data_IF_027863819187
#
_entry.id   IF_027863819187
#
_cell.length_a   1.000
_cell.length_b   1.000
_cell.length_c   1.000
_cell.angle_alpha   90.00
_cell.angle_beta   90.00
_cell.angle_gamma   90.00
#
_symmetry.space_group_name_H-M   'P 1'
#
loop_
_entity.id
_entity.type
_entity.pdbx_description
1 polymer ?
#
# COMPACT_ATOMS: atom_id res chain seq x y z
N UNK A 1 -19.26 25.28 -7.28
CA UNK A 1 -19.18 24.31 -6.46
C UNK A 1 -17.90 24.34 -5.82
N UNK A 2 -18.28 25.01 -4.04
CA UNK A 2 -18.12 25.75 -3.17
C UNK A 2 -16.87 24.61 -2.48
N UNK A 3 -16.71 24.63 -1.65
CA UNK A 3 -15.49 24.25 -0.50
C UNK A 3 -16.34 23.21 -0.18
N UNK A 4 -15.72 22.07 0.23
CA UNK A 4 -16.38 21.16 1.54
C UNK A 4 -15.68 21.06 2.79
N UNK A 5 -16.32 21.90 3.23
CA UNK A 5 -16.05 21.80 4.88
C UNK A 5 -16.46 20.54 5.60
N UNK A 6 -15.85 19.46 6.00
CA UNK A 6 -15.75 18.27 7.00
C UNK A 6 -15.44 19.01 8.21
N UNK A 7 -16.72 18.71 8.57
CA UNK A 7 -17.22 18.58 9.98
C UNK A 7 -16.42 17.55 11.16
N UNK A 8 -16.33 18.18 12.16
CA UNK A 8 -15.57 17.61 13.07
C UNK A 8 -15.83 16.13 13.28
N UNK A 9 -16.26 15.11 12.99
CA UNK A 9 -16.23 13.93 13.42
C UNK A 9 -16.29 12.64 11.68
N UNK A 10 -15.14 13.24 11.09
CA UNK A 10 -15.51 12.50 9.50
C UNK A 10 -15.56 10.86 9.98
N UNK A 11 -15.93 10.90 8.72
CA UNK A 11 -16.41 9.05 8.35
C UNK A 11 -14.74 8.40 8.20
N UNK A 12 -13.78 9.48 8.34
CA UNK A 12 -12.30 8.82 8.15
C UNK A 12 -11.82 8.59 9.58
N UNK A 13 -11.56 9.32 10.53
CA UNK A 13 -11.54 8.99 11.69
C UNK A 13 -12.50 7.74 12.16
N UNK A 14 -13.94 7.62 11.72
CA UNK A 14 -14.54 6.48 11.93
C UNK A 14 -13.66 5.34 11.80
N UNK A 15 -13.51 5.12 10.17
CA UNK A 15 -12.91 4.41 9.57
C UNK A 15 -11.45 3.71 10.24
N UNK A 16 -10.74 5.09 10.73
CA UNK A 16 -9.64 5.10 10.95
C UNK A 16 -9.56 4.54 12.69
N UNK A 17 -10.62 4.55 13.46
CA UNK A 17 -10.97 4.03 14.65
C UNK A 17 -11.19 2.23 14.40
N UNK A 18 -12.40 2.12 13.31
CA UNK A 18 -11.94 0.71 13.22
C UNK A 18 -11.30 -0.12 12.89
N UNK A 19 -9.71 0.59 12.39
CA UNK A 19 -8.80 0.20 11.97
C UNK A 19 -7.61 0.08 12.90
N UNK A 20 -7.52 1.30 13.96
CA UNK A 20 -6.79 1.60 14.96
C UNK A 20 -7.11 0.37 16.46
N UNK A 21 -6.59 -0.28 16.69
CA UNK A 21 -6.12 -0.40 18.16
C UNK A 21 -7.17 -0.94 19.26
N UNK A 22 -7.40 -1.58 19.14
CA UNK A 22 -7.23 -2.68 20.79
C UNK A 22 -6.12 -2.66 21.62
N UNK A 23 -6.35 -1.44 22.37
CA UNK A 23 -5.49 -1.18 23.31
C UNK A 23 -5.28 -2.18 24.34
N UNK A 24 -4.13 -2.54 24.52
CA UNK A 24 -3.44 -3.15 25.77
C UNK A 24 -1.64 -3.31 25.80
N UNK A 25 -1.03 -1.96 25.71
CA UNK A 25 0.31 -1.74 26.66
C UNK A 25 1.40 -2.68 26.52
N UNK A 26 2.67 -2.11 27.04
CA UNK A 26 3.73 -1.73 26.09
C UNK A 26 5.21 -2.32 25.71
N UNK A 27 5.48 -1.63 24.18
CA UNK A 27 7.10 -1.94 24.06
C UNK A 27 6.55 -2.97 22.71
N UNK A 28 6.66 -2.11 21.24
CA UNK A 28 7.25 -2.17 19.68
C UNK A 28 5.96 -2.43 19.02
N UNK A 29 6.14 -1.59 18.21
CA UNK A 29 4.65 -1.40 17.43
C UNK A 29 4.73 -2.37 16.15
N UNK A 30 4.17 -3.84 15.83
CA UNK A 30 4.06 -4.12 14.83
C UNK A 30 2.72 -3.43 14.24
N UNK A 31 2.23 -2.94 13.13
CA UNK A 31 0.88 -2.32 12.91
C UNK A 31 0.32 -3.82 11.95
N UNK A 32 -0.80 -4.50 13.05
CA UNK A 32 -1.35 -5.56 12.92
C UNK A 32 -2.88 -4.69 12.85
N UNK A 33 -3.95 -4.82 11.38
CA UNK A 33 -5.00 -4.88 11.35
C UNK A 33 -5.35 -5.60 11.89
N UNK A 34 -6.67 -5.66 12.85
CA UNK A 34 -7.36 -6.20 13.79
C UNK A 34 -8.45 -5.73 13.45
N UNK A 35 -9.11 -7.08 12.46
CA UNK A 35 -10.79 -6.65 12.58
C UNK A 35 -11.33 -7.70 13.81
N UNK A 36 -12.36 -6.94 14.43
CA UNK A 36 -12.90 -7.80 15.25
C UNK A 36 -13.77 -9.06 15.38
N UNK A 37 -13.10 -10.09 16.35
CA UNK A 37 -13.82 -11.58 15.81
C UNK A 37 -12.68 -12.84 15.37
N UNK A 38 -11.52 -12.39 14.50
CA UNK A 38 -10.84 -13.64 14.02
C UNK A 38 -9.28 -13.14 14.59
N UNK A 39 -9.01 -14.42 15.67
CA UNK A 39 -7.24 -14.28 16.21
C UNK A 39 -6.59 -15.03 14.50
N UNK A 40 -6.75 -14.78 13.64
CA UNK A 40 -6.48 -15.38 11.94
C UNK A 40 -5.10 -15.31 11.91
N UNK A 41 -4.27 -15.84 11.58
CA UNK A 41 -2.29 -15.57 11.54
C UNK A 41 -2.60 -14.83 9.74
N UNK A 42 -4.52 -15.28 9.29
CA UNK A 42 -3.84 -14.48 7.81
C UNK A 42 -5.15 -13.76 7.46
N UNK A 43 -5.28 -13.27 6.83
CA UNK A 43 -6.46 -11.92 6.54
C UNK A 43 -6.56 -11.95 4.73
N UNK A 44 -7.33 -12.65 4.21
CA UNK A 44 -7.69 -12.44 2.80
C UNK A 44 -9.13 -11.93 2.85
N UNK A 45 -8.97 -10.94 2.42
CA UNK A 45 -10.37 -10.30 1.78
C UNK A 45 -10.20 -9.61 0.49
N UNK A 46 -10.96 -10.17 -0.50
CA UNK A 46 -11.33 -10.35 -2.17
C UNK A 46 -10.18 -10.86 -2.33
N UNK A 47 -10.04 -12.52 -2.11
CA UNK A 47 -9.49 -13.38 -3.41
C UNK A 47 -9.98 -13.24 -4.64
N UNK A 48 -11.03 -12.25 -5.20
CA UNK A 48 -10.82 -11.86 -6.70
C UNK A 48 -10.24 -10.33 -6.86
N UNK A 49 -10.80 -9.98 -7.90
CA UNK A 49 -11.24 -8.78 -8.22
C UNK A 49 -12.37 -7.85 -7.94
N UNK A 50 -12.63 -8.32 -6.87
CA UNK A 50 -14.07 -7.06 -6.40
C UNK A 50 -13.76 -7.08 -4.90
N UNK A 51 -12.99 -5.98 -4.59
CA UNK A 51 -12.99 -5.90 -3.19
C UNK A 51 -14.04 -5.61 -1.94
N UNK A 52 -14.05 -5.42 -1.08
CA UNK A 52 -15.13 -5.80 -0.08
C UNK A 52 -15.57 -4.45 0.79
N UNK A 53 -16.63 -3.79 0.25
CA UNK A 53 -17.75 -3.13 0.47
C UNK A 53 -17.63 -2.11 1.60
N UNK A 54 -17.13 -0.97 2.21
CA UNK A 54 -17.25 -0.69 3.87
C UNK A 54 -17.50 0.94 3.43
N UNK A 55 -18.88 1.34 4.13
CA UNK A 55 -18.98 3.11 4.03
C UNK A 55 -18.36 3.47 2.95
N UNK A 56 -18.86 3.51 1.78
CA UNK A 56 -18.27 4.27 0.43
C UNK A 56 -17.25 3.42 -0.20
N UNK A 57 -16.30 3.03 0.73
CA UNK A 57 -14.91 2.40 0.40
C UNK A 57 -15.06 1.08 -0.10
N UNK A 58 -13.96 0.41 -0.80
CA UNK A 58 -13.98 -0.66 -1.17
C UNK A 58 -12.42 -1.21 -0.59
N UNK A 59 -12.60 -1.91 0.09
CA UNK A 59 -11.35 -2.75 0.99
C UNK A 59 -10.48 -4.07 0.27
N UNK A 60 -9.78 -3.97 -0.25
CA UNK A 60 -8.72 -5.27 -0.85
C UNK A 60 -7.67 -5.64 0.30
N UNK A 61 -7.49 -6.86 0.44
CA UNK A 61 -6.40 -7.45 1.62
C UNK A 61 -6.50 -8.43 1.41
N UNK A 62 -4.66 -8.80 0.99
CA UNK A 62 -3.82 -9.99 1.37
C UNK A 62 -3.16 -9.80 2.62
N UNK A 63 -2.98 -10.02 3.63
CA UNK A 63 -2.06 -10.31 4.81
C UNK A 63 -1.85 -11.58 5.26
N UNK A 64 -0.77 -12.35 5.12
CA UNK A 64 -0.49 -13.65 5.68
C UNK A 64 0.89 -13.48 6.39
N UNK A 65 1.07 -13.62 7.94
CA UNK A 65 1.97 -13.02 8.95
C UNK A 65 2.90 -13.65 8.19
N UNK A 66 4.15 -12.39 8.36
CA UNK A 66 5.68 -13.04 8.12
C UNK A 66 5.51 -13.25 6.77
N UNK A 67 5.12 -13.38 5.87
CA UNK A 67 4.59 -14.18 4.52
C UNK A 67 4.38 -12.90 3.20
N UNK A 68 3.17 -11.81 3.58
CA UNK A 68 3.19 -11.42 2.58
C UNK A 68 1.78 -10.00 2.99
N UNK A 69 1.67 -8.92 2.85
CA UNK A 69 0.74 -7.88 3.13
C UNK A 69 0.93 -6.88 2.08
N UNK A 70 -0.43 -6.58 1.62
CA UNK A 70 -0.65 -5.78 0.32
C UNK A 70 -2.20 -5.41 0.95
N UNK A 71 -2.45 -4.40 1.11
CA UNK A 71 -4.22 -3.80 1.51
C UNK A 71 -4.25 -2.30 0.94
N UNK A 72 -5.32 -2.75 0.16
CA UNK A 72 -6.02 -1.90 -1.13
C UNK A 72 -7.32 -1.12 -0.69
N UNK A 73 -7.41 0.58 -0.56
CA UNK A 73 -8.59 0.98 -0.40
C UNK A 73 -8.93 1.97 -1.28
N UNK A 74 -9.83 1.87 -2.29
CA UNK A 74 -10.39 2.11 -2.96
C UNK A 74 -11.59 3.20 -2.74
N UNK A 75 -11.99 4.24 -3.38
CA UNK A 75 -13.31 5.07 -3.52
C UNK A 75 -13.75 5.55 -4.85
N UNK A 76 -14.15 6.22 -5.52
CA UNK A 76 -15.11 6.14 -6.94
C UNK A 76 -13.56 6.96 -7.65
N UNK A 77 -13.11 7.95 -7.02
CA UNK A 77 -11.44 8.75 -7.50
C UNK A 77 -10.39 8.76 -7.56
N UNK A 78 -10.30 7.96 -6.46
CA UNK A 78 -9.36 6.61 -5.67
C UNK A 78 -8.95 5.93 -5.44
N UNK A 79 -7.15 5.44 -5.90
CA UNK A 79 -7.02 3.71 -5.55
C UNK A 79 -5.16 3.58 -4.76
N UNK A 80 -5.56 4.18 -3.05
CA UNK A 80 -4.37 3.76 -2.71
C UNK A 80 -3.82 2.60 -1.98
N UNK A 81 -2.31 1.80 -2.54
CA UNK A 81 -2.00 0.56 -1.92
C UNK A 81 -1.31 0.67 -0.35
N UNK A 82 -0.96 0.44 0.60
CA UNK A 82 -0.56 0.24 1.80
C UNK A 82 -0.07 -1.04 1.70
N UNK A 83 1.33 -0.95 1.31
CA UNK A 83 2.48 -2.23 1.51
C UNK A 83 2.12 -3.28 -0.16
N UNK A 84 3.40 -3.72 -0.38
CA UNK A 84 3.28 -4.13 -1.27
C UNK A 84 4.72 -5.34 -1.33
N UNK A 85 4.01 -6.35 -0.14
CA UNK A 85 4.75 -8.04 -0.02
C UNK A 85 4.63 -8.47 -1.17
N UNK A 86 3.37 -9.02 -1.09
CA UNK A 86 2.42 -9.16 -3.16
C UNK A 86 1.86 -8.08 -3.80
N UNK A 87 2.35 -8.70 -5.08
CA UNK A 87 1.55 -7.75 -6.19
C UNK A 87 0.32 -8.09 -6.48
N UNK A 88 -0.50 -8.87 -6.15
CA UNK A 88 -2.04 -9.42 -6.77
C UNK A 88 -3.01 -8.61 -7.63
N UNK A 89 -3.36 -9.14 -9.02
CA UNK A 89 -4.06 -8.21 -10.19
C UNK A 89 -4.41 -7.14 -9.62
N UNK A 90 -5.22 -7.22 -8.60
CA UNK A 90 -6.17 -5.97 -7.87
C UNK A 90 -5.03 -4.65 -7.79
N UNK A 91 -3.88 -5.02 -6.98
CA UNK A 91 -2.99 -3.91 -6.24
C UNK A 91 -2.03 -3.43 -7.51
N UNK A 92 -2.47 -3.73 -9.12
CA UNK A 92 -1.31 -3.09 -10.29
C UNK A 92 -2.29 -1.23 -10.62
N UNK A 93 -3.69 -1.72 -10.07
CA UNK A 93 -4.16 -0.58 -10.46
C UNK A 93 -4.54 0.92 -9.29
N UNK A 94 -3.79 0.42 -8.53
CA UNK A 94 -3.44 1.83 -7.65
C UNK A 94 -2.33 2.43 -8.01
N UNK A 95 -2.46 4.15 -8.15
CA UNK A 95 -1.39 4.99 -8.23
C UNK A 95 -0.37 5.17 -7.12
N UNK A 96 -0.71 5.02 -6.14
CA UNK A 96 -0.12 5.62 -4.70
C UNK A 96 -0.58 4.45 -3.88
N UNK A 97 1.10 4.29 -3.51
CA UNK A 97 1.71 3.02 -2.73
C UNK A 97 2.52 3.29 -1.42
N UNK A 98 1.88 3.49 -0.19
CA UNK A 98 2.48 3.80 0.90
C UNK A 98 3.58 2.37 1.92
N UNK A 99 4.50 2.74 1.50
CA UNK A 99 5.32 1.12 2.34
C UNK A 99 5.64 1.88 3.85
N UNK A 100 4.90 1.01 4.29
CA UNK A 100 4.98 0.56 6.23
C UNK A 100 6.79 0.77 6.39
N UNK A 101 7.85 -0.23 6.20
CA UNK A 101 8.63 -0.49 6.20
C UNK A 101 9.35 -1.88 5.40
N UNK A 102 10.44 -1.94 5.29
CA UNK A 102 11.43 -2.70 4.81
C UNK A 102 11.71 -4.55 4.63
N UNK A 103 10.77 -4.85 5.93
CA UNK A 103 10.26 -6.53 5.58
C UNK A 103 10.16 -6.53 4.70
N UNK A 104 10.64 -8.00 4.15
CA UNK A 104 10.32 -8.68 2.79
C UNK A 104 8.96 -8.99 2.69
N UNK A 105 7.98 -8.88 3.64
CA UNK A 105 6.27 -9.29 3.72
C UNK A 105 6.09 -8.37 3.59
N UNK A 106 6.42 -6.81 3.65
CA UNK A 106 5.81 -6.21 3.49
C UNK A 106 6.72 -4.91 2.15
N UNK A 107 7.57 -5.32 1.49
CA UNK A 107 8.01 -4.41 0.20
C UNK A 107 8.55 -5.18 -0.85
N UNK A 108 8.38 -6.76 -0.77
CA UNK A 108 9.30 -7.53 -1.43
C UNK A 108 8.72 -7.67 -2.87
N UNK A 109 7.12 -7.18 -2.90
CA UNK A 109 6.97 -7.28 -4.63
C UNK A 109 6.99 -6.20 -5.06
N UNK A 110 7.78 -4.51 -4.68
CA UNK A 110 8.00 -3.48 -5.06
C UNK A 110 8.36 -3.29 -6.64
N UNK A 111 9.46 -4.19 -6.88
CA UNK A 111 9.82 -4.54 -8.33
C UNK A 111 8.78 -5.35 -9.25
N UNK A 112 8.18 -6.23 -8.79
CA UNK A 112 6.98 -7.07 -9.51
C UNK A 112 5.85 -6.06 -9.69
N UNK A 113 5.41 -4.94 -8.92
CA UNK A 113 4.56 -4.33 -8.78
C UNK A 113 4.60 -3.19 -9.86
N UNK A 114 6.09 -2.66 -10.10
CA UNK A 114 6.42 -1.84 -11.30
C UNK A 114 5.94 -2.49 -12.54
N UNK A 115 6.80 -3.68 -12.73
CA UNK A 115 6.08 -4.63 -13.65
C UNK A 115 5.19 -4.93 -14.76
N UNK A 116 4.74 -5.27 -13.52
CA UNK A 116 3.29 -5.78 -13.98
C UNK A 116 2.49 -4.28 -14.17
N UNK A 117 3.07 -3.25 -13.73
CA UNK A 117 1.99 -2.41 -14.44
C UNK A 117 2.67 -1.80 -15.81
N UNK A 118 3.74 -2.00 -16.16
CA UNK A 118 3.86 -1.76 -17.55
C UNK A 118 3.74 -2.99 -18.16
N UNK A 119 3.35 -3.93 -18.19
CA UNK A 119 3.39 -4.68 -18.57
C UNK A 119 1.62 -5.13 -19.26
N UNK A 120 1.31 -4.11 -18.19
CA UNK A 120 -0.89 -3.79 -18.71
C UNK A 120 -0.57 -3.04 -19.32
N UNK A 121 0.30 -2.37 -19.88
CA UNK A 121 0.16 -0.60 -20.31
C UNK A 121 -0.76 0.28 -19.12
N UNK A 122 -0.05 0.49 -17.91
CA UNK A 122 -0.38 1.09 -16.98
C UNK A 122 0.72 1.83 -16.58
N UNK A 123 0.54 3.34 -16.92
CA UNK A 123 1.58 4.31 -16.15
C UNK A 123 2.44 4.04 -14.74
N UNK A 124 3.30 4.85 -14.22
CA UNK A 124 3.98 4.54 -13.24
C UNK A 124 3.21 5.19 -12.16
N UNK A 125 3.18 4.28 -10.89
CA UNK A 125 2.82 4.29 -9.77
C UNK A 125 3.88 5.62 -9.05
N UNK A 126 2.97 6.00 -7.61
CA UNK A 126 4.27 6.80 -7.60
C UNK A 126 4.25 5.93 -5.58
N UNK A 127 5.60 5.94 -5.18
CA UNK A 127 5.81 4.86 -4.31
C UNK A 127 6.54 5.89 -3.11
N UNK A 128 5.80 6.16 -1.30
CA UNK A 128 5.93 6.48 -0.70
C UNK A 128 6.59 5.67 0.56
N UNK A 129 7.89 6.00 1.09
CA UNK A 129 8.69 5.32 1.29
C UNK A 129 9.15 6.30 2.70
N UNK A 130 9.58 5.73 3.64
CA UNK A 130 10.92 5.85 4.84
C UNK A 130 11.95 6.52 3.97
N UNK A 131 12.68 7.43 4.52
CA UNK A 131 13.84 8.20 3.37
C UNK A 131 14.76 6.88 3.68
N UNK A 132 15.23 6.25 4.65
CA UNK A 132 16.48 4.96 4.96
C UNK A 132 15.88 3.66 3.74
N UNK A 133 14.98 3.60 2.89
CA UNK A 133 14.15 2.57 2.18
C UNK A 133 14.70 3.30 0.77
N UNK A 134 14.78 4.70 0.34
CA UNK A 134 14.83 5.15 -0.65
C UNK A 134 16.04 4.35 -1.31
N UNK A 135 16.94 4.57 -1.16
CA UNK A 135 18.46 4.16 -1.96
C UNK A 135 18.48 2.90 -1.97
N UNK A 136 18.45 1.74 -1.01
CA UNK A 136 17.86 0.34 -1.19
C UNK A 136 17.02 -0.23 -2.19
N UNK A 137 15.56 0.39 -2.56
CA UNK A 137 14.75 0.18 -3.41
C UNK A 137 15.14 0.69 -4.88
N UNK A 138 15.77 2.18 -4.94
CA UNK A 138 16.75 2.55 -6.07
C UNK A 138 17.87 1.12 -6.86
N UNK A 139 18.55 0.75 -5.62
CA UNK A 139 19.15 0.05 -6.01
C UNK A 139 18.46 -1.68 -6.14
N UNK A 140 17.87 -1.98 -5.59
CA UNK A 140 16.85 -3.05 -6.04
C UNK A 140 16.35 -2.94 -7.52
N UNK A 141 15.93 -1.61 -7.93
CA UNK A 141 15.54 -1.15 -9.19
C UNK A 141 16.65 -1.63 -10.70
N UNK A 142 17.78 -1.18 -10.03
CA UNK A 142 18.74 -1.62 -11.22
C UNK A 142 19.04 -3.14 -10.87
N UNK A 143 19.37 -3.73 -10.26
CA UNK A 143 20.10 -4.90 -10.06
C UNK A 143 18.87 -5.79 -10.93
N UNK A 144 17.41 -5.77 -10.55
CA UNK A 144 16.49 -6.58 -11.15
C UNK A 144 16.53 -6.06 -12.45
N UNK A 145 16.70 -4.66 -12.94
CA UNK A 145 17.20 -4.26 -14.22
C UNK A 145 18.35 -5.00 -15.54
N UNK A 146 19.26 -5.08 -14.96
CA UNK A 146 20.57 -5.75 -15.18
C UNK A 146 20.25 -7.43 -15.31
N UNK A 147 19.37 -8.10 -14.09
CA UNK A 147 18.91 -9.48 -14.05
C UNK A 147 17.87 -9.71 -15.44
N UNK A 148 17.27 -8.61 -15.92
CA UNK A 148 16.11 -9.20 -16.75
C UNK A 148 16.97 -8.78 -18.19
N UNK A 149 18.22 -8.24 -18.24
CA UNK A 149 19.01 -7.65 -19.56
C UNK A 149 18.34 -6.56 -20.41
N UNK A 150 17.58 -5.80 -18.69
CA UNK A 150 16.58 -5.08 -20.27
C UNK A 150 16.30 -3.46 -18.89
N UNK A 151 16.50 -2.47 -19.47
CA UNK A 151 16.14 -1.33 -18.20
C UNK A 151 14.05 -1.04 -18.88
N UNK A 152 13.61 -1.16 -17.87
CA UNK A 152 11.79 -0.71 -17.90
C UNK A 152 12.20 0.57 -17.01
N UNK A 153 11.11 1.93 -17.63
CA UNK A 153 11.13 3.06 -17.64
C UNK A 153 10.81 3.06 -15.95
N UNK A 154 9.74 2.37 -15.30
CA UNK A 154 9.30 2.49 -13.96
C UNK A 154 10.25 2.51 -13.03
N UNK A 155 11.48 1.02 -13.63
CA UNK A 155 12.82 0.78 -12.87
C UNK A 155 13.68 1.59 -12.91
N UNK A 156 14.17 2.01 -14.32
CA UNK A 156 15.12 3.45 -14.05
C UNK A 156 15.56 4.04 -13.40
N UNK A 157 14.01 4.75 -13.68
CA UNK A 157 13.56 6.15 -12.84
C UNK A 157 12.12 5.88 -12.00
N UNK A 158 12.08 5.09 -11.11
CA UNK A 158 10.78 4.58 -9.86
C UNK A 158 10.72 6.38 -9.54
N UNK A 159 9.50 6.64 -9.31
CA UNK A 159 9.08 7.72 -8.54
C UNK A 159 8.61 7.44 -7.11
N UNK A 160 9.61 7.96 -6.36
CA UNK A 160 9.91 7.59 -4.73
C UNK A 160 10.00 9.08 -4.13
N UNK A 161 8.94 9.00 -3.23
CA UNK A 161 9.16 10.18 -2.25
C UNK A 161 9.05 9.91 -0.90
N UNK A 162 10.01 10.45 -0.82
CA UNK A 162 10.32 10.49 0.49
C UNK A 162 9.03 11.14 1.67
N UNK A 163 8.56 9.92 2.80
CA UNK A 163 7.62 10.27 3.74
C UNK A 163 8.06 9.82 5.12
N UNK A 164 8.00 10.96 5.90
CA UNK A 164 9.05 10.93 7.75
C UNK A 164 7.69 10.44 8.46
N UNK A 165 7.61 9.16 9.26
CA UNK A 165 6.74 9.10 10.06
C UNK A 165 5.39 10.26 10.88
N UNK A 166 4.60 9.86 10.91
CA UNK A 166 3.65 11.29 11.55
C UNK A 166 3.21 12.31 10.57
N UNK A 167 4.08 12.52 9.60
CA UNK A 167 3.73 13.44 8.31
C UNK A 167 2.24 13.26 7.13
N UNK A 168 1.69 13.96 6.70
CA UNK A 168 0.45 13.89 6.03
C UNK A 168 0.71 14.31 4.71
N UNK A 169 0.18 13.90 3.62
CA UNK A 169 -0.06 14.20 1.85
C UNK A 169 -1.19 13.85 1.64
N UNK A 170 -1.27 14.88 1.09
CA UNK A 170 -3.19 14.87 -0.43
C UNK A 170 -1.86 14.15 -1.47
N UNK A 171 -3.15 13.62 -1.80
CA UNK A 171 -3.19 12.50 -3.00
C UNK A 171 -3.64 12.70 -3.75
N UNK A 172 -3.52 13.21 -4.84
CA UNK A 172 -4.77 13.35 -5.84
C UNK A 172 -4.78 12.03 -7.24
N UNK A 173 -5.94 12.14 -7.82
CA UNK A 173 -6.04 10.75 -9.11
C UNK A 173 -5.07 11.46 -10.78
#
# INVERSE_FOLDING_TARGET
>A
SGPVEIGPQSTLERFVEKIRVARSSPKWLLSTLYFKGHTSRSIIMAPGHFGYPIEGFYVYGWSISGNETAVGVKTRGLFVLFDVGIAPTWSISAKHVFISHGHIDHIGAICQHMRKRELNNIGPATYYLLPHLIEPVKALCRVYSELQGRETVQMYEPKLVEMIAGSRIQVWN
#
